data_IF_962713388443
#
_entry.id   IF_962713388443
#
_cell.length_a   1.000
_cell.length_b   1.000
_cell.length_c   1.000
_cell.angle_alpha   90.00
_cell.angle_beta   90.00
_cell.angle_gamma   90.00
#
_symmetry.space_group_name_H-M   'P 1'
#
loop_
_entity.id
_entity.type
_entity.pdbx_description
1 polymer ?
#
# COMPACT_ATOMS: atom_id res chain seq x y z
N UNK A 1 -18.08 -2.90 -3.37
CA UNK A 1 -16.65 -3.65 -3.22
C UNK A 1 -16.36 -2.86 -1.67
N UNK A 2 -16.14 -3.85 -0.44
CA UNK A 2 -16.29 -3.67 0.87
C UNK A 2 -14.63 -3.82 0.79
N UNK A 3 -13.82 -2.89 1.73
CA UNK A 3 -12.92 -3.30 2.40
C UNK A 3 -12.24 -4.42 2.81
N UNK A 4 -10.89 -5.29 2.48
CA UNK A 4 -10.75 -6.11 2.77
C UNK A 4 -10.26 -6.30 4.02
N UNK A 5 -11.07 -6.15 5.29
CA UNK A 5 -11.00 -5.51 6.64
C UNK A 5 -12.16 -6.09 7.24
N UNK A 6 -11.75 -6.86 8.89
CA UNK A 6 -12.55 -7.87 9.15
C UNK A 6 -13.50 -6.95 9.99
N UNK A 7 -15.09 -7.32 10.18
CA UNK A 7 -16.09 -6.44 11.34
C UNK A 7 -15.11 -6.61 12.82
N UNK A 8 -14.30 -7.73 13.23
CA UNK A 8 -13.34 -7.63 14.49
C UNK A 8 -12.62 -6.03 14.48
N UNK A 9 -12.29 -5.65 13.02
CA UNK A 9 -11.38 -3.97 13.53
C UNK A 9 -11.67 -3.41 13.93
N UNK A 10 -10.97 -2.28 15.23
CA UNK A 10 -11.21 -1.40 15.44
C UNK A 10 -10.65 0.03 15.45
N UNK A 11 -11.02 1.25 15.25
CA UNK A 11 -10.27 2.89 15.22
C UNK A 11 -11.06 3.37 16.61
N UNK A 12 -10.13 4.11 16.86
CA UNK A 12 -10.64 5.29 17.98
C UNK A 12 -9.75 6.32 17.57
N UNK A 13 -10.26 7.25 17.68
CA UNK A 13 -9.52 8.60 17.69
C UNK A 13 -10.41 9.87 18.38
N UNK A 14 -9.43 10.57 18.48
CA UNK A 14 -9.68 12.03 19.87
C UNK A 14 -8.76 13.47 19.10
N UNK A 15 -9.36 14.10 19.37
CA UNK A 15 -8.49 15.47 19.56
C UNK A 15 -8.98 16.19 20.60
N UNK A 16 -7.89 16.70 21.14
CA UNK A 16 -7.77 17.63 22.13
C UNK A 16 -6.43 18.28 22.40
N UNK A 17 -6.60 19.67 22.50
CA UNK A 17 -5.67 20.61 23.01
C UNK A 17 -4.52 20.81 21.54
N UNK A 18 -5.36 20.19 20.20
CA UNK A 18 -4.22 20.09 19.43
C UNK A 18 -3.02 19.04 19.38
N UNK A 19 -3.54 18.00 19.87
CA UNK A 19 -2.81 16.77 20.00
C UNK A 19 -3.60 15.94 19.34
N UNK A 20 -3.70 15.54 18.30
CA UNK A 20 -3.98 14.15 17.53
C UNK A 20 -4.05 12.61 18.37
N UNK A 21 -4.77 12.05 19.00
CA UNK A 21 -4.43 10.50 19.68
C UNK A 21 -5.65 9.36 18.76
N UNK A 22 -4.81 8.88 18.19
CA UNK A 22 -5.04 7.30 17.75
C UNK A 22 -4.79 5.95 17.91
N UNK A 23 -5.80 5.07 18.03
CA UNK A 23 -5.54 3.76 18.06
C UNK A 23 -5.79 2.74 16.76
N UNK A 24 -5.33 2.24 16.35
CA UNK A 24 -6.38 1.52 15.25
C UNK A 24 -5.19 -0.21 15.75
N UNK A 25 -6.64 -1.32 15.39
CA UNK A 25 -6.01 -2.41 15.19
C UNK A 25 -7.44 -3.44 14.10
N UNK A 26 -6.44 -3.27 12.95
CA UNK A 26 -7.03 -4.47 11.99
C UNK A 26 -6.59 -5.85 12.12
N UNK A 27 -8.16 -6.49 11.39
CA UNK A 27 -7.45 -8.08 10.96
C UNK A 27 -8.11 -7.64 9.68
N UNK A 28 -7.22 -8.30 8.98
CA UNK A 28 -7.11 -8.61 7.46
C UNK A 28 -8.10 -9.29 6.75
N UNK A 29 -8.73 -9.21 5.83
CA UNK A 29 -9.41 -10.51 5.25
C UNK A 29 -9.37 -10.33 3.39
N UNK A 30 -8.56 -11.53 3.21
CA UNK A 30 -8.24 -11.77 2.28
C UNK A 30 -9.47 -11.96 1.37
N UNK A 31 -10.48 -12.88 2.09
CA UNK A 31 -12.05 -13.74 1.34
C UNK A 31 -12.45 -11.98 0.83
N UNK A 32 -12.67 -10.96 1.35
CA UNK A 32 -13.02 -9.65 0.68
C UNK A 32 -11.74 -8.91 -0.48
N UNK A 33 -10.56 -9.74 -0.36
CA UNK A 33 -9.76 -9.14 -1.38
C UNK A 33 -11.00 -9.10 -2.86
N UNK A 34 -10.43 -7.96 -4.24
CA UNK A 34 -11.06 -7.93 -5.41
C UNK A 34 -10.84 -8.99 -6.02
N UNK A 35 -9.22 -9.66 -6.30
CA UNK A 35 -8.61 -10.63 -6.51
C UNK A 35 -8.34 -11.70 -5.58
N UNK A 36 -7.96 -12.87 -5.57
CA UNK A 36 -6.99 -13.56 -4.97
C UNK A 36 -5.72 -12.82 -4.62
N UNK A 37 -5.52 -13.34 -3.53
CA UNK A 37 -4.47 -12.50 -2.65
C UNK A 37 -4.10 -13.30 -1.61
N UNK A 38 -2.88 -13.05 -0.95
CA UNK A 38 -2.28 -14.32 0.19
C UNK A 38 -2.09 -12.74 1.18
N UNK A 39 -2.07 -11.89 1.22
CA UNK A 39 -1.77 -10.77 2.24
C UNK A 39 -2.37 -9.49 1.58
N UNK A 40 -2.64 -8.46 2.58
CA UNK A 40 -3.46 -7.30 2.67
C UNK A 40 -2.24 -6.45 3.54
N UNK A 41 -1.50 -5.11 2.67
CA UNK A 41 -1.35 -4.05 3.66
C UNK A 41 -1.72 -3.23 3.73
N UNK A 42 -1.90 -2.53 4.93
CA UNK A 42 -3.30 -1.38 4.96
C UNK A 42 -2.31 -0.28 5.75
N UNK A 43 -2.34 1.31 4.99
CA UNK A 43 -2.01 2.33 5.69
C UNK A 43 -3.17 3.34 5.96
N UNK A 44 -2.70 4.10 7.14
CA UNK A 44 -3.94 5.13 7.40
C UNK A 44 -2.97 6.50 7.13
N UNK A 45 -4.16 7.29 6.63
CA UNK A 45 -3.96 9.11 6.81
C UNK A 45 -5.19 9.93 7.52
N UNK A 46 -4.33 10.78 7.65
CA UNK A 46 -5.30 11.95 8.62
C UNK A 46 -4.82 13.08 6.62
N UNK A 47 -5.83 13.41 6.53
CA UNK A 47 -5.69 14.24 5.16
C UNK A 47 -6.94 15.80 6.09
N UNK A 48 -6.27 16.73 5.76
CA UNK A 48 -6.56 18.13 6.57
C UNK A 48 -7.54 18.39 5.47
N UNK A 49 -8.82 19.33 5.42
CA UNK A 49 -9.44 19.73 4.28
C UNK A 49 -9.67 21.32 4.72
N UNK A 50 -9.79 22.00 3.82
CA UNK A 50 -10.18 23.19 4.08
C UNK A 50 -11.49 23.56 3.15
N UNK A 51 -12.48 24.03 3.21
CA UNK A 51 -13.67 23.51 2.49
C UNK A 51 -14.05 24.68 1.30
N UNK A 52 -13.05 26.73 1.95
CA UNK A 52 -12.71 27.11 0.79
C UNK A 52 -11.85 28.20 1.59
N UNK A 53 -11.15 28.49 0.79
CA UNK A 53 -10.12 29.57 0.71
C UNK A 53 -10.09 30.55 -0.15
N UNK A 54 -9.79 31.66 0.56
CA UNK A 54 -9.46 33.35 -0.56
C UNK A 54 -8.10 33.31 -0.81
N UNK A 55 -7.51 33.18 -2.16
CA UNK A 55 -6.54 33.65 -2.28
C UNK A 55 -6.42 34.47 -4.08
N UNK A 56 -6.91 35.82 -3.49
CA UNK A 56 -7.50 36.86 -4.33
C UNK A 56 -5.89 37.41 -5.00
N UNK A 57 -4.47 36.95 -4.92
CA UNK A 57 -3.54 36.92 -5.54
C UNK A 57 -3.19 35.88 -6.59
N UNK A 58 -4.22 35.05 -6.66
CA UNK A 58 -4.09 33.88 -7.94
C UNK A 58 -3.98 34.22 -9.18
N UNK A 59 -3.11 33.45 -9.44
CA UNK A 59 -2.42 33.46 -11.36
C UNK A 59 -3.43 33.31 -11.67
N UNK A 60 -4.68 32.69 -11.93
CA UNK A 60 -5.70 32.15 -12.93
C UNK A 60 -6.62 33.15 -12.03
N UNK A 61 -6.69 34.16 -11.94
CA UNK A 61 -8.28 34.87 -11.61
C UNK A 61 -9.39 34.54 -10.73
N UNK A 62 -9.11 33.47 -10.27
CA UNK A 62 -9.94 32.55 -9.16
C UNK A 62 -9.43 32.62 -7.36
N UNK A 63 -10.73 33.56 -7.29
CA UNK A 63 -10.08 34.12 -5.69
C UNK A 63 -10.27 33.39 -4.65
N UNK A 64 -11.84 32.34 -4.87
CA UNK A 64 -12.08 31.40 -4.04
C UNK A 64 -12.12 30.28 -4.78
N UNK A 65 -11.31 29.31 -3.54
CA UNK A 65 -10.85 27.71 -3.90
C UNK A 65 -11.28 27.02 -3.18
N UNK A 66 -12.31 25.72 -3.56
CA UNK A 66 -12.84 24.94 -2.85
C UNK A 66 -12.50 23.39 -2.50
N UNK A 67 -12.65 22.75 -1.31
CA UNK A 67 -12.16 21.67 -0.65
C UNK A 67 -10.57 21.52 -0.87
N UNK A 68 -9.96 22.26 -0.52
CA UNK A 68 -8.35 22.48 -0.65
C UNK A 68 -7.81 21.27 0.30
N UNK A 69 -6.90 20.58 -0.48
CA UNK A 69 -6.42 19.24 0.90
C UNK A 69 -4.99 20.66 1.13
N UNK A 70 -5.06 20.55 2.79
CA UNK A 70 -4.05 21.32 3.50
C UNK A 70 -2.92 20.71 3.68
N UNK A 71 -3.03 19.14 3.81
CA UNK A 71 -2.04 18.82 4.64
C UNK A 71 -2.33 16.61 4.47
N UNK A 72 -1.50 15.73 4.48
CA UNK A 72 -1.81 14.64 4.52
C UNK A 72 -0.65 14.07 5.37
N UNK A 73 -0.83 13.30 6.12
CA UNK A 73 0.05 12.93 7.58
C UNK A 73 -0.19 11.50 7.29
N UNK A 74 0.82 10.48 6.96
CA UNK A 74 0.86 9.24 7.30
C UNK A 74 0.22 9.04 8.95
N UNK A 75 -0.26 8.13 9.15
CA UNK A 75 -0.28 7.76 10.89
C UNK A 75 0.27 6.48 10.77
N UNK A 76 1.39 6.52 12.06
CA UNK A 76 1.87 4.97 12.50
C UNK A 76 0.94 4.69 13.35
N UNK A 77 2.05 3.96 14.46
CA UNK A 77 1.28 2.89 15.56
C UNK A 77 0.66 3.85 16.74
N UNK A 78 1.12 5.08 16.78
CA UNK A 78 0.97 6.13 18.00
C UNK A 78 0.77 7.33 17.74
N UNK A 79 0.22 8.42 18.67
CA UNK A 79 -0.57 9.90 18.52
C UNK A 79 0.85 10.77 18.08
N UNK A 80 0.23 11.56 17.09
CA UNK A 80 0.90 13.13 17.05
C UNK A 80 0.49 14.37 17.18
N UNK A 81 1.56 15.41 18.10
CA UNK A 81 1.20 16.61 17.64
C UNK A 81 0.81 17.67 16.69
N UNK A 82 -0.38 18.27 16.42
CA UNK A 82 -0.33 18.67 15.43
C UNK A 82 -1.03 20.05 15.72
N UNK A 83 -0.20 21.10 15.09
CA UNK A 83 -0.79 22.72 15.54
C UNK A 83 -1.01 23.09 14.14
N UNK A 84 -1.97 23.36 13.38
CA UNK A 84 -2.57 23.93 12.36
C UNK A 84 -1.77 24.96 12.11
N UNK A 85 -1.06 25.33 10.82
CA UNK A 85 -0.91 27.03 10.60
C UNK A 85 -2.17 27.77 11.10
N UNK A 86 -1.34 29.18 11.40
CA UNK A 86 -2.46 29.86 12.03
C UNK A 86 -2.83 31.03 10.99
N UNK A 87 -2.78 30.57 9.76
CA UNK A 87 -3.28 31.11 8.58
C UNK A 87 -4.63 30.39 8.01
N UNK A 88 -4.73 28.98 8.61
CA UNK A 88 -6.17 28.39 8.63
C UNK A 88 -6.88 28.79 9.88
N UNK A 89 -8.36 29.05 8.96
CA UNK A 89 -9.56 29.58 9.67
C UNK A 89 -10.14 27.80 10.06
N UNK A 90 -9.70 27.67 11.08
CA UNK A 90 -10.74 27.21 11.70
C UNK A 90 -11.86 26.47 11.99
N UNK A 91 -13.00 27.34 11.00
CA UNK A 91 -14.52 27.28 11.17
C UNK A 91 -14.60 26.55 9.70
N UNK A 92 -13.76 26.25 8.76
CA UNK A 92 -13.95 25.41 7.68
C UNK A 92 -13.27 24.37 7.47
N UNK A 93 -11.96 23.85 8.35
CA UNK A 93 -10.95 23.03 8.14
C UNK A 93 -11.91 21.43 8.55
N UNK A 94 -11.52 20.47 7.85
CA UNK A 94 -12.19 19.20 8.32
C UNK A 94 -11.46 18.46 8.07
N UNK A 95 -11.36 17.20 9.00
CA UNK A 95 -10.17 16.13 9.28
C UNK A 95 -11.27 14.68 8.53
N UNK A 96 -10.68 14.23 7.37
CA UNK A 96 -10.54 13.10 7.24
C UNK A 96 -9.31 12.03 7.04
N UNK A 97 -9.73 10.69 7.90
CA UNK A 97 -8.96 9.62 8.24
C UNK A 97 -9.38 8.79 7.12
N UNK A 98 -8.24 8.34 6.49
CA UNK A 98 -8.38 7.87 4.76
C UNK A 98 -7.82 6.42 5.16
N UNK A 99 -8.12 5.06 4.96
CA UNK A 99 -7.37 3.94 5.00
C UNK A 99 -7.53 3.92 3.51
N UNK A 100 -6.07 3.40 3.46
CA UNK A 100 -5.85 2.61 2.42
C UNK A 100 -5.29 0.96 2.28
N UNK A 101 -5.59 0.10 1.48
CA UNK A 101 -4.93 -0.92 1.25
C UNK A 101 -4.10 -1.13 -0.38
N UNK A 102 -3.35 -2.28 0.07
CA UNK A 102 -2.81 -3.06 -1.29
C UNK A 102 -2.83 -4.58 -1.24
N UNK A 103 -3.30 -5.24 -2.21
CA UNK A 103 -3.63 -6.49 -1.92
C UNK A 103 -2.40 -7.10 -2.62
N UNK A 104 -2.15 -8.16 -2.16
CA UNK A 104 -0.59 -8.44 -2.66
C UNK A 104 -0.97 -10.34 -2.91
N UNK A 105 -0.24 -10.47 -4.25
CA UNK A 105 -0.23 -12.46 -4.68
C UNK A 105 1.21 -12.48 -4.26
N UNK A 106 1.29 -13.70 -3.51
CA UNK A 106 2.88 -14.48 -3.45
C UNK A 106 2.90 -14.88 -4.91
N UNK A 107 3.94 -14.36 -5.82
CA UNK A 107 4.43 -15.10 -6.98
C UNK A 107 5.23 -16.77 -6.31
N UNK A 108 4.24 -17.46 -6.62
CA UNK A 108 4.76 -19.02 -6.56
C UNK A 108 5.77 -19.44 -6.87
N UNK A 109 6.75 -19.69 -7.16
CA UNK A 109 7.84 -19.85 -7.83
C UNK A 109 7.28 -21.54 -8.38
N UNK A 110 7.48 -21.86 -9.67
CA UNK A 110 7.12 -23.30 -10.52
C UNK A 110 8.11 -24.17 -9.56
N UNK A 111 8.66 -24.21 -8.68
CA UNK A 111 9.33 -25.10 -7.91
C UNK A 111 8.62 -25.39 -6.44
N UNK A 112 7.76 -24.44 -6.42
CA UNK A 112 7.14 -24.30 -4.49
C UNK A 112 5.64 -25.09 -4.97
N UNK A 113 5.47 -25.30 -5.96
CA UNK A 113 3.78 -25.92 -6.30
C UNK A 113 3.91 -27.44 -6.89
N UNK A 114 5.42 -27.81 -7.29
CA UNK A 114 5.93 -29.34 -7.35
C UNK A 114 5.98 -30.08 -6.23
N UNK A 115 5.34 -31.22 -6.15
CA UNK A 115 5.31 -32.24 -4.45
C UNK A 115 6.81 -32.60 -4.79
N UNK A 116 7.45 -32.68 -3.92
CA UNK A 116 9.27 -33.10 -3.85
C UNK A 116 9.56 -33.86 -4.23
N UNK A 117 8.63 -34.80 -4.99
CA UNK A 117 9.79 -36.26 -5.57
C UNK A 117 9.45 -35.37 -7.12
N UNK A 118 8.72 -34.90 -7.37
CA UNK A 118 8.80 -34.43 -8.69
C UNK A 118 9.81 -33.03 -9.24
N UNK A 119 10.12 -32.74 -8.03
CA UNK A 119 11.59 -31.53 -8.30
C UNK A 119 12.43 -32.09 -8.50
N UNK A 120 13.05 -33.69 -7.65
CA UNK A 120 13.87 -34.07 -7.94
C UNK A 120 14.04 -34.80 -9.32
N UNK A 121 12.58 -35.26 -10.06
CA UNK A 121 12.99 -35.42 -11.12
C UNK A 121 13.61 -34.66 -12.23
N UNK A 122 12.60 -33.75 -12.16
CA UNK A 122 13.05 -32.21 -12.85
C UNK A 122 14.53 -31.84 -12.81
N UNK A 123 15.53 -32.02 -12.01
CA UNK A 123 16.67 -31.51 -11.65
C UNK A 123 17.53 -32.75 -12.25
N UNK A 124 17.48 -33.97 -12.23
CA UNK A 124 17.60 -35.03 -12.35
C UNK A 124 18.06 -34.93 -14.44
N UNK A 125 16.22 -34.69 -14.60
CA UNK A 125 15.99 -34.24 -16.03
C UNK A 125 17.05 -33.49 -16.74
N UNK A 126 17.17 -32.52 -16.36
CA UNK A 126 18.22 -31.20 -16.83
C UNK A 126 19.30 -31.94 -16.84
N UNK A 127 19.92 -32.26 -15.42
CA UNK A 127 21.24 -32.87 -15.39
C UNK A 127 21.50 -34.00 -16.64
N UNK A 128 21.20 -35.25 -16.97
CA UNK A 128 20.52 -35.94 -17.58
C UNK A 128 21.27 -35.26 -18.86
N UNK A 129 20.04 -34.49 -19.74
CA UNK A 129 20.13 -33.09 -21.10
C UNK A 129 21.04 -33.20 -21.09
N UNK A 130 21.83 -32.28 -20.35
CA UNK A 130 23.31 -31.65 -19.83
C UNK A 130 24.32 -32.11 -20.37
N UNK A 131 24.55 -33.38 -19.84
CA UNK A 131 25.51 -34.94 -19.70
C UNK A 131 25.06 -35.71 -21.49
N UNK A 132 24.00 -35.33 -21.51
CA UNK A 132 23.88 -36.14 -23.20
C UNK A 132 24.05 -35.07 -24.47
N UNK A 133 23.82 -33.74 -24.40
CA UNK A 133 24.28 -32.95 -25.29
C UNK A 133 25.69 -33.03 -25.59
N UNK A 134 26.67 -33.45 -26.53
CA UNK A 134 27.75 -33.05 -26.97
C UNK A 134 28.02 -31.54 -27.54
N UNK A 135 29.27 -31.15 -26.62
CA UNK A 135 29.75 -30.18 -26.64
C UNK A 135 30.33 -30.34 -28.13
N UNK A 136 29.61 -30.05 -28.91
CA UNK A 136 29.99 -29.48 -30.40
C UNK A 136 30.29 -28.09 -30.68
N UNK A 137 30.77 -27.95 -30.05
CA UNK A 137 31.68 -26.22 -29.75
C UNK A 137 32.95 -26.22 -30.03
N UNK A 138 33.92 -26.67 -30.33
CA UNK A 138 34.98 -26.85 -30.72
C UNK A 138 36.08 -27.81 -32.17
N UNK A 139 35.29 -28.16 -32.81
CA UNK A 139 36.10 -28.49 -34.37
C UNK A 139 36.21 -27.49 -35.79
N UNK A 140 36.13 -25.78 -35.57
CA UNK A 140 36.21 -25.23 -36.57
C UNK A 140 37.09 -24.15 -36.56
N UNK A 141 38.58 -24.43 -36.34
CA UNK A 141 39.95 -23.42 -36.43
C UNK A 141 40.82 -24.41 -36.54
N UNK A 142 41.82 -24.68 -37.94
CA UNK A 142 42.99 -24.97 -38.15
C UNK A 142 42.52 -26.54 -38.16
N UNK A 143 42.70 -26.97 -39.88
CA UNK A 143 43.69 -26.74 -40.41
C UNK A 143 43.25 -27.39 -42.12
#
# INVERSE_FOLDING_TARGET
MRPPISNSSEFTFTWEDGTFEWSWNWEEDTTACRSNCDSISTELYLMIVEDTAFFPEGSNGEEYYHRILRDVIPLGSSSIDYIPPQAWDEDDVSILIVLDWQESQSEETFLEVIPSLAVELVIIGLVFTAFITPTEAEKRRVQ
#
